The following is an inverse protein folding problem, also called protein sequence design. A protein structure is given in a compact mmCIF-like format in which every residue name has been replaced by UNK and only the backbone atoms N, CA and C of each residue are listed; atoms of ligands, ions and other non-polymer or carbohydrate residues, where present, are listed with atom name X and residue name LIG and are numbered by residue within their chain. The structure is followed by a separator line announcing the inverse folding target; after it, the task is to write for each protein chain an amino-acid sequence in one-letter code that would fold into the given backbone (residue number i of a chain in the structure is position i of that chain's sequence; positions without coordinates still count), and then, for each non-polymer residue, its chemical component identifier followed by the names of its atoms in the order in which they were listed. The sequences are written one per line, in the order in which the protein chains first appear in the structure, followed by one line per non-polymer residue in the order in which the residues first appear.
data_IF_429452419539
#
_entry.id   IF_429452419539
#
_cell.length_a   1.000
_cell.length_b   1.000
_cell.length_c   1.000
_cell.angle_alpha   90.00
_cell.angle_beta   90.00
_cell.angle_gamma   90.00
#
_symmetry.space_group_name_H-M   'P 1'
#
loop_
_entity.id
_entity.type
_entity.pdbx_description
1 polymer ?
#
# COMPACT_ATOMS: atom_id res chain seq x y z
N UNK A 1 23.81 11.44 -21.22
CA UNK A 1 23.13 11.54 -21.16
C UNK A 1 22.48 10.42 -20.80
N UNK A 2 22.30 10.63 -20.50
CA UNK A 2 22.18 9.86 -19.86
C UNK A 2 20.92 9.46 -19.57
N UNK A 3 20.39 8.31 -20.36
CA UNK A 3 19.12 7.49 -19.87
C UNK A 3 19.02 7.05 -18.86
N UNK A 4 19.88 7.17 -18.12
CA UNK A 4 19.57 6.50 -16.63
C UNK A 4 19.21 8.04 -15.88
N UNK A 5 19.45 8.75 -15.75
CA UNK A 5 18.72 10.34 -14.74
C UNK A 5 17.34 10.11 -15.49
N UNK A 6 16.67 9.66 -16.36
CA UNK A 6 15.22 9.78 -16.73
C UNK A 6 14.53 8.38 -16.12
N UNK A 7 15.62 6.88 -15.57
CA UNK A 7 15.06 5.81 -15.78
C UNK A 7 14.22 6.21 -13.93
N UNK A 8 13.53 5.67 -13.55
CA UNK A 8 12.74 6.07 -11.88
C UNK A 8 13.79 4.59 -11.58
N UNK A 9 13.97 5.01 -10.25
CA UNK A 9 15.10 3.82 -9.42
C UNK A 9 13.93 3.77 -8.40
N UNK A 10 14.08 2.13 -7.94
CA UNK A 10 13.39 1.34 -7.21
C UNK A 10 13.37 2.01 -6.18
N UNK A 11 12.38 2.47 -5.46
CA UNK A 11 12.37 3.30 -3.84
C UNK A 11 11.34 2.25 -2.96
N UNK A 12 12.25 2.08 -1.68
CA UNK A 12 12.08 1.88 -0.41
C UNK A 12 11.12 2.63 0.22
N UNK A 13 9.86 1.99 0.81
CA UNK A 13 8.86 3.00 1.37
C UNK A 13 8.22 2.12 2.52
N UNK A 14 7.51 2.63 3.02
CA UNK A 14 6.74 2.35 4.23
C UNK A 14 4.99 2.41 3.81
N UNK A 15 4.05 1.93 3.74
CA UNK A 15 2.70 2.30 3.45
C UNK A 15 2.01 2.21 4.36
N UNK A 16 1.24 3.23 5.36
CA UNK A 16 0.63 2.58 5.89
C UNK A 16 -0.86 2.39 5.65
N UNK A 17 -1.77 1.72 6.42
CA UNK A 17 -3.23 1.78 5.89
C UNK A 17 -4.22 1.23 7.13
N UNK A 18 -5.08 1.78 6.96
CA UNK A 18 -6.22 1.59 8.13
C UNK A 18 -7.56 1.33 7.25
N UNK A 19 -7.89 0.40 7.72
CA UNK A 19 -9.16 -0.13 7.20
C UNK A 19 -10.55 -0.25 7.73
N UNK A 20 -11.38 0.56 7.81
CA UNK A 20 -12.56 0.02 8.54
C UNK A 20 -12.96 -1.49 8.38
N UNK A 21 -13.57 -1.83 9.66
CA UNK A 21 -14.30 -2.85 9.63
C UNK A 21 -15.43 -3.45 8.81
N UNK A 22 -15.11 -3.42 7.58
CA UNK A 22 -16.22 -3.47 6.88
C UNK A 22 -15.55 -4.78 5.89
N UNK A 23 -16.56 -5.94 5.43
CA UNK A 23 -16.28 -7.26 4.93
C UNK A 23 -16.07 -6.40 3.13
N UNK A 24 -16.57 -5.29 2.54
CA UNK A 24 -16.16 -5.07 1.30
C UNK A 24 -14.50 -4.41 1.35
N UNK A 25 -14.44 -3.70 2.38
CA UNK A 25 -13.19 -2.97 2.36
C UNK A 25 -12.04 -4.27 2.29
N UNK A 26 -12.26 -4.52 3.02
CA UNK A 26 -11.48 -5.67 3.54
C UNK A 26 -10.83 -7.13 2.58
N UNK A 27 -11.80 -7.65 1.86
CA UNK A 27 -11.58 -8.27 0.70
C UNK A 27 -10.65 -7.06 -0.67
N UNK A 28 -11.45 -6.11 -0.67
CA UNK A 28 -10.98 -5.09 -1.87
C UNK A 28 -9.27 -4.61 -1.52
N UNK A 29 -9.17 -4.45 -0.35
CA UNK A 29 -8.23 -4.10 0.37
C UNK A 29 -6.02 -5.66 -0.16
N UNK A 30 -7.05 -6.90 0.21
CA UNK A 30 -6.62 -8.00 -0.14
C UNK A 30 -6.08 -8.51 -1.74
N UNK A 31 -7.09 -7.94 -2.29
CA UNK A 31 -7.18 -8.42 -3.76
C UNK A 31 -6.23 -7.21 -4.59
N UNK A 32 -6.04 -5.97 -3.73
CA UNK A 32 -4.98 -5.23 -4.68
C UNK A 32 -3.26 -5.54 -3.78
N UNK A 33 -3.78 -6.08 -2.57
CA UNK A 33 -2.09 -5.87 -1.73
C UNK A 33 -2.08 -7.65 -2.73
N UNK A 34 -2.56 -8.15 -3.02
CA UNK A 34 -2.54 -9.31 -4.06
C UNK A 34 -1.41 -9.03 -5.49
N UNK A 35 -2.49 -8.24 -6.29
CA UNK A 35 -2.47 -7.85 -7.28
C UNK A 35 -0.83 -7.02 -7.54
N UNK A 36 -0.31 -6.08 -6.11
CA UNK A 36 0.62 -5.55 -5.98
C UNK A 36 1.96 -6.57 -5.61
N UNK A 37 2.05 -7.84 -5.32
CA UNK A 37 2.49 -8.45 -4.30
C UNK A 37 4.16 -8.75 -5.08
N UNK A 38 4.15 -8.02 -6.34
CA UNK A 38 5.92 -8.24 -6.65
C UNK A 38 5.99 -7.12 -5.61
N UNK A 39 5.99 -5.86 -5.58
CA UNK A 39 6.48 -4.79 -5.41
C UNK A 39 6.39 -4.99 -3.36
N UNK A 40 5.54 -5.62 -2.60
CA UNK A 40 5.75 -5.85 -1.20
C UNK A 40 6.69 -7.10 -0.73
N UNK A 41 7.12 -6.21 -0.33
CA UNK A 41 8.89 -6.80 0.79
C UNK A 41 8.39 -7.41 1.79
N UNK A 42 7.34 -7.05 2.53
CA UNK A 42 6.45 -7.40 3.71
C UNK A 42 5.55 -6.84 4.25
N UNK A 43 4.95 -7.39 5.13
CA UNK A 43 3.60 -6.90 6.01
C UNK A 43 3.08 -7.41 6.71
N UNK A 44 2.50 -6.75 7.26
CA UNK A 44 2.00 -7.02 9.22
C UNK A 44 0.74 -6.19 8.89
N UNK A 45 -0.67 -7.35 9.74
CA UNK A 45 -2.01 -6.75 9.35
C UNK A 45 -2.23 -7.09 11.18
N UNK A 46 -2.72 -5.99 11.94
CA UNK A 46 -3.70 -5.95 13.07
C UNK A 46 -4.49 -5.62 12.84
N UNK A 47 -6.10 -6.61 13.45
CA UNK A 47 -6.92 -5.98 13.79
C UNK A 47 -7.54 -5.48 14.74
N UNK A 48 -7.35 -4.39 14.69
CA UNK A 48 -7.63 -3.60 16.34
C UNK A 48 -9.39 -3.30 16.36
N UNK A 49 -9.75 -4.57 17.13
CA UNK A 49 -11.08 -3.88 17.09
C UNK A 49 -11.88 -2.88 18.02
N UNK A 50 -10.78 -3.13 19.25
CA UNK A 50 -11.48 -1.61 19.58
C UNK A 50 -11.70 -0.28 19.35
N UNK A 51 -10.94 0.00 18.12
CA UNK A 51 -11.44 0.91 17.40
C UNK A 51 -12.04 0.26 16.44
N UNK A 52 -12.23 -0.49 15.73
CA UNK A 52 -13.12 -0.68 14.82
C UNK A 52 -12.82 -0.78 13.35
N UNK A 53 -11.31 -1.30 13.04
CA UNK A 53 -10.47 -1.08 12.46
C UNK A 53 -9.41 -1.83 12.22
N UNK A 54 -8.99 -2.57 11.11
CA UNK A 54 -7.30 -3.05 10.66
C UNK A 54 -6.57 -2.05 10.08
N UNK A 55 -5.31 -2.61 10.77
CA UNK A 55 -4.18 -1.63 10.67
C UNK A 55 -3.44 -2.67 9.68
N UNK A 56 -2.52 -2.20 8.70
CA UNK A 56 -1.51 -2.63 7.80
C UNK A 56 -0.40 -1.78 7.75
N UNK A 57 0.60 -3.10 7.74
CA UNK A 57 1.52 -1.83 7.37
C UNK A 57 2.37 -2.47 6.33
N UNK A 58 2.75 -1.93 5.23
CA UNK A 58 3.33 -2.69 4.33
C UNK A 58 5.12 -2.46 4.36
N UNK A 59 6.03 -2.80 4.18
CA UNK A 59 7.64 -2.48 3.38
C UNK A 59 7.51 -2.65 1.87
N UNK A 60 7.54 -1.59 1.19
CA UNK A 60 7.80 -1.95 -0.03
C UNK A 60 8.62 -1.34 -0.70
N UNK A 61 9.47 -1.51 -1.99
CA UNK A 61 10.10 -1.60 -2.88
C UNK A 61 10.06 -1.39 -4.57
N UNK A 62 9.66 -0.36 -4.80
CA UNK A 62 9.31 -0.70 -6.77
C UNK A 62 9.44 1.21 -6.54
N UNK A 63 9.19 1.26 -8.20
CA UNK A 63 9.10 1.94 -8.95
C UNK A 63 8.13 3.07 -8.14
N UNK A 64 7.95 4.58 -7.96
CA UNK A 64 7.00 5.50 -7.99
C UNK A 64 5.55 5.77 -8.53
N UNK A 65 6.19 5.25 -9.58
CA UNK A 65 4.43 5.31 -10.30
C UNK A 65 3.78 3.95 -10.23
N UNK A 66 3.91 2.59 -9.65
CA UNK A 66 3.89 1.44 -9.30
C UNK A 66 3.01 1.78 -8.22
N UNK A 67 3.92 2.47 -7.34
CA UNK A 67 3.54 2.29 -5.70
C UNK A 67 2.21 3.55 -5.63
N UNK A 68 2.52 4.62 -6.86
CA UNK A 68 1.69 5.50 -7.14
C UNK A 68 0.57 4.96 -7.00
N UNK A 69 0.28 4.07 -8.11
CA UNK A 69 -1.20 3.43 -8.45
C UNK A 69 -1.55 3.17 -7.06
N UNK A 70 -0.39 1.88 -6.73
CA UNK A 70 -1.27 1.28 -5.50
C UNK A 70 -1.75 2.23 -4.53
N UNK A 71 -0.97 2.99 -3.90
CA UNK A 71 -1.70 3.96 -3.02
C UNK A 71 -2.50 4.61 -3.22
N UNK A 72 -2.83 5.17 -4.51
CA UNK A 72 -3.95 5.50 -5.05
C UNK A 72 -5.54 4.65 -5.05
N UNK A 73 -5.27 3.78 -5.19
CA UNK A 73 -6.11 2.86 -6.02
C UNK A 73 -7.09 2.39 -3.88
N UNK A 74 -5.81 2.01 -3.21
CA UNK A 74 -6.11 1.72 -1.54
C UNK A 74 -6.89 2.51 -1.59
N UNK A 75 -6.70 3.98 -1.47
CA UNK A 75 -7.14 5.18 -1.35
C UNK A 75 -8.37 5.61 -1.73
N UNK A 76 -8.98 5.08 -2.91
CA UNK A 76 -10.20 4.99 -3.66
C UNK A 76 -11.47 3.97 -3.17
N UNK A 77 -10.64 3.23 -2.15
CA UNK A 77 -11.71 2.10 -1.40
C UNK A 77 -12.38 2.72 -0.62
N UNK A 78 -13.95 2.94 -0.36
CA UNK A 78 -14.51 3.49 1.12
C UNK A 78 -14.14 2.47 2.38
N UNK A 79 -13.53 3.62 2.91
CA UNK A 79 -12.96 3.09 4.37
C UNK A 79 -11.58 2.90 4.43
N UNK A 80 -10.94 3.13 3.68
CA UNK A 80 -9.85 2.85 3.50
C UNK A 80 -9.05 4.46 3.55
N UNK A 81 -7.64 4.59 4.46
CA UNK A 81 -7.07 5.41 4.22
C UNK A 81 -5.35 5.37 3.91
N UNK A 82 -4.65 5.55 3.20
CA UNK A 82 -3.49 5.22 3.35
C UNK A 82 -2.03 6.40 3.20
N UNK A 83 -0.82 6.26 3.84
CA UNK A 83 -0.21 7.08 3.75
C UNK A 83 0.97 6.53 3.29
N UNK A 84 1.96 6.88 2.23
CA UNK A 84 3.23 6.24 2.01
C UNK A 84 4.18 7.43 2.28
N UNK A 85 5.56 6.66 2.38
CA UNK A 85 6.55 7.63 3.23
C UNK A 85 7.67 6.41 2.36
N UNK A 86 8.26 7.60 1.31
CA UNK A 86 9.80 7.03 0.87
C UNK A 86 11.15 7.66 1.69
N UNK A 87 11.71 6.94 1.42
CA UNK A 87 13.38 7.43 2.12
C UNK A 87 14.04 7.42 1.00
#
# INVERSE_FOLDING_TARGET
MSQDSQRREPRVGVVGIVVEDRQKAAQKVNQMLSDYGEVIVGRMGIPYRDRGVSVIALIVDGDTDVLGALTGKLGGIPGVRVRLAFT
#
